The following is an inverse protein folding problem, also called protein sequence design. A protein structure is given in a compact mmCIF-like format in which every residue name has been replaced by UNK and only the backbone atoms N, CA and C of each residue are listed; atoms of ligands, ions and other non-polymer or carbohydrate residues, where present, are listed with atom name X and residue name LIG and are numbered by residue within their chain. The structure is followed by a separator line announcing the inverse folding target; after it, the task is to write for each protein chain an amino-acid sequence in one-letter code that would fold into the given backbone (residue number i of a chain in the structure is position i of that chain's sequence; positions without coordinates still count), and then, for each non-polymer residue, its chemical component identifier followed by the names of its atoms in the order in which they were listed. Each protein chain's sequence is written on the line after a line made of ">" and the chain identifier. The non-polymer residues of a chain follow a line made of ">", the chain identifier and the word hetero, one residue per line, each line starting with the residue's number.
data_IF_258248844179
#
_entry.id   IF_258248844179
#
_cell.length_a   1.000
_cell.length_b   1.000
_cell.length_c   1.000
_cell.angle_alpha   90.00
_cell.angle_beta   90.00
_cell.angle_gamma   90.00
#
_symmetry.space_group_name_H-M   'P 1'
#
loop_
_entity.id
_entity.type
_entity.pdbx_description
1 polymer ?
#
# COMPACT_ATOMS: atom_id res chain seq x y z
N UNK A 1 -14.49 -4.56 -19.45
CA UNK A 1 -13.64 -4.24 -20.43
C UNK A 1 -12.30 -5.80 -19.88
N UNK A 2 -12.53 -6.76 -20.84
CA UNK A 2 -11.52 -8.26 -20.73
C UNK A 2 -10.62 -8.07 -21.17
N UNK A 3 -9.10 -8.77 -20.57
CA UNK A 3 -7.98 -8.52 -20.50
C UNK A 3 -7.71 -9.13 -22.10
N UNK A 4 -6.97 -8.41 -22.96
CA UNK A 4 -6.36 -8.99 -24.08
C UNK A 4 -4.86 -9.19 -23.79
N UNK A 5 -4.47 -10.69 -24.19
CA UNK A 5 -2.73 -10.58 -24.73
C UNK A 5 -2.21 -9.91 -25.63
N UNK A 6 -2.79 -9.52 -26.37
CA UNK A 6 -2.25 -8.62 -27.94
C UNK A 6 -2.04 -7.44 -27.33
N UNK A 7 -2.54 -7.12 -26.79
CA UNK A 7 -2.41 -5.66 -26.13
C UNK A 7 -1.49 -5.16 -25.43
N UNK A 8 -0.65 -6.35 -24.96
CA UNK A 8 0.55 -6.54 -23.99
C UNK A 8 1.62 -5.86 -24.71
N UNK A 9 2.33 -5.44 -24.57
CA UNK A 9 3.79 -4.08 -25.15
C UNK A 9 4.71 -5.29 -25.38
N UNK A 10 5.15 -5.71 -26.58
CA UNK A 10 6.26 -6.59 -26.80
C UNK A 10 5.64 -8.59 -26.81
N UNK A 11 4.37 -8.16 -26.21
CA UNK A 11 3.63 -10.04 -25.82
C UNK A 11 4.13 -10.60 -25.09
N UNK A 12 5.09 -10.23 -24.01
CA UNK A 12 4.90 -11.41 -22.98
C UNK A 12 4.86 -10.42 -21.67
N UNK A 13 4.01 -11.07 -20.91
CA UNK A 13 3.48 -10.16 -19.74
C UNK A 13 4.55 -10.32 -18.17
N UNK A 14 5.35 -11.34 -18.52
CA UNK A 14 6.27 -11.04 -17.27
C UNK A 14 7.49 -10.27 -17.41
N UNK A 15 7.96 -10.31 -19.25
CA UNK A 15 8.86 -8.72 -19.24
C UNK A 15 8.66 -7.62 -19.08
N UNK A 16 6.99 -7.43 -19.25
CA UNK A 16 6.87 -6.32 -18.93
C UNK A 16 6.30 -5.60 -17.65
N UNK A 17 6.26 -6.66 -17.04
CA UNK A 17 5.99 -6.40 -15.51
C UNK A 17 7.17 -6.22 -14.88
N UNK A 18 7.98 -6.54 -15.27
CA UNK A 18 9.52 -6.07 -14.84
C UNK A 18 10.06 -4.88 -15.25
N UNK A 19 9.48 -4.21 -16.41
CA UNK A 19 9.72 -3.12 -17.31
C UNK A 19 9.15 -2.05 -16.33
N UNK A 20 7.52 -2.38 -15.83
CA UNK A 20 7.02 -1.48 -15.04
C UNK A 20 7.81 -1.15 -14.00
N UNK A 21 7.70 -2.26 -12.81
CA UNK A 21 8.57 -2.28 -12.01
C UNK A 21 9.77 -1.43 -11.82
N UNK A 22 10.74 -1.70 -12.99
CA UNK A 22 12.13 -1.26 -13.08
C UNK A 22 11.76 1.12 -13.19
N UNK A 23 10.91 0.74 -14.00
CA UNK A 23 10.54 2.68 -13.76
C UNK A 23 9.50 3.02 -13.43
N UNK A 24 8.51 2.50 -12.31
CA UNK A 24 8.16 2.57 -10.91
C UNK A 24 8.97 3.15 -10.18
N UNK A 25 9.89 2.03 -9.85
CA UNK A 25 11.02 2.12 -8.93
C UNK A 25 12.27 3.51 -9.08
N UNK A 26 12.23 3.80 -10.77
CA UNK A 26 12.84 5.01 -11.11
C UNK A 26 12.41 5.76 -10.49
N UNK A 27 10.61 6.22 -10.84
CA UNK A 27 9.76 7.46 -10.32
C UNK A 27 9.98 7.73 -8.66
N UNK A 28 10.08 6.80 -7.93
CA UNK A 28 10.15 6.28 -6.51
C UNK A 28 11.27 7.05 -6.33
N UNK A 29 12.89 7.05 -7.01
CA UNK A 29 14.13 7.88 -6.88
C UNK A 29 14.17 8.99 -7.15
N UNK A 30 13.31 9.51 -7.70
CA UNK A 30 13.33 10.97 -8.65
C UNK A 30 12.14 11.55 -7.78
N UNK A 31 11.72 10.50 -6.80
CA UNK A 31 10.34 11.68 -6.23
C UNK A 31 9.52 12.31 -6.83
N UNK A 32 9.26 11.78 -8.33
CA UNK A 32 8.45 11.68 -9.05
C UNK A 32 6.41 11.06 -9.03
N UNK A 33 5.58 11.25 -8.40
CA UNK A 33 4.83 10.30 -8.30
C UNK A 33 4.07 10.03 -9.73
N UNK A 34 4.08 10.63 -11.11
CA UNK A 34 3.43 10.27 -11.90
C UNK A 34 4.34 9.12 -13.08
N UNK A 35 5.77 8.85 -12.73
CA UNK A 35 5.70 7.58 -13.41
C UNK A 35 5.31 6.32 -12.54
N UNK A 36 5.57 6.78 -10.74
CA UNK A 36 5.06 5.51 -10.15
C UNK A 36 4.00 5.37 -10.63
N UNK A 37 2.80 6.09 -10.89
CA UNK A 37 1.64 5.95 -11.31
C UNK A 37 0.69 5.15 -12.21
N UNK A 38 1.61 5.93 -13.17
CA UNK A 38 1.36 5.25 -14.71
C UNK A 38 1.83 3.95 -15.14
N UNK A 39 3.45 3.79 -14.59
CA UNK A 39 4.03 2.21 -15.08
C UNK A 39 3.25 1.26 -13.76
N UNK A 40 3.21 1.87 -12.52
CA UNK A 40 1.89 1.00 -11.38
C UNK A 40 0.92 0.26 -12.22
N UNK A 41 0.58 1.53 -12.64
CA UNK A 41 -1.10 1.16 -13.15
C UNK A 41 -0.89 -0.14 -14.48
N UNK A 42 0.15 0.36 -15.49
CA UNK A 42 0.43 -0.87 -16.24
C UNK A 42 0.61 -2.33 -15.94
N UNK A 43 1.30 -2.05 -15.14
CA UNK A 43 2.20 -3.20 -14.31
C UNK A 43 0.13 -4.48 -13.69
N UNK A 44 -0.07 -3.55 -13.07
CA UNK A 44 -1.61 -4.16 -12.79
C UNK A 44 -2.82 -4.97 -13.53
N UNK A 45 -2.57 -3.73 -14.63
CA UNK A 45 -3.76 -4.63 -15.60
C UNK A 45 -2.84 -5.15 -16.79
N UNK A 46 -1.46 -4.75 -17.48
CA UNK A 46 -0.47 -5.10 -18.31
C UNK A 46 0.11 -6.07 -18.01
N UNK A 47 1.01 -6.43 -16.94
CA UNK A 47 2.11 -7.24 -16.45
C UNK A 47 1.94 -7.85 -15.10
N UNK A 48 0.48 -8.41 -14.87
CA UNK A 48 0.12 -9.34 -13.85
C UNK A 48 0.36 -9.07 -12.60
N UNK A 49 0.27 -7.21 -11.79
CA UNK A 49 0.97 -7.11 -10.88
C UNK A 49 -0.43 -7.13 -10.37
N UNK A 50 -1.32 -7.35 -10.40
CA UNK A 50 -2.96 -7.06 -10.03
C UNK A 50 -2.71 -8.20 -8.09
N UNK A 51 -1.99 -9.18 -8.53
CA UNK A 51 -2.12 -10.26 -7.50
C UNK A 51 -0.45 -10.09 -7.48
N UNK A 52 -0.09 -9.03 -6.83
CA UNK A 52 1.46 -8.74 -6.17
C UNK A 52 1.05 -7.54 -5.19
N UNK A 53 1.28 -7.54 -3.49
CA UNK A 53 1.35 -6.97 -2.77
C UNK A 53 2.31 -5.31 -3.40
N UNK A 54 3.58 -5.29 -4.33
CA UNK A 54 4.21 -4.55 -4.75
C UNK A 54 3.56 -3.70 -5.32
N UNK A 55 2.77 -3.67 -5.82
CA UNK A 55 1.75 -2.66 -6.76
C UNK A 55 0.66 -2.04 -6.16
N UNK A 56 0.42 -2.74 -5.40
CA UNK A 56 -0.92 -1.57 -4.40
C UNK A 56 0.09 -0.74 -3.27
N UNK A 57 1.30 -1.32 -2.89
CA UNK A 57 2.21 -0.27 -2.27
C UNK A 57 2.80 0.96 -3.08
N UNK A 58 3.35 0.39 -4.63
CA UNK A 58 3.57 1.40 -5.08
C UNK A 58 2.69 2.66 -5.66
N UNK A 59 1.44 2.17 -6.01
CA UNK A 59 0.09 2.80 -6.03
C UNK A 59 -0.50 3.62 -4.93
N UNK A 60 -0.15 3.49 -3.39
CA UNK A 60 -0.14 3.99 -2.72
C UNK A 60 0.91 4.93 -2.49
N UNK A 61 1.83 4.95 -2.64
CA UNK A 61 3.23 5.39 -2.33
C UNK A 61 2.83 6.85 -3.80
N UNK A 62 2.80 6.21 -5.12
CA UNK A 62 2.47 7.62 -6.16
C UNK A 62 1.55 8.63 -5.16
N UNK A 63 0.54 8.11 -4.67
CA UNK A 63 -0.63 9.14 -3.84
C UNK A 63 0.19 10.40 -2.75
N UNK A 64 1.03 9.25 -1.80
CA UNK A 64 1.82 9.60 -0.86
C UNK A 64 2.54 10.97 -1.26
N UNK A 65 3.44 10.48 -2.00
CA UNK A 65 4.24 11.88 -3.06
C UNK A 65 3.47 13.08 -3.59
N UNK A 66 2.09 12.45 -3.94
CA UNK A 66 1.45 13.87 -4.36
C UNK A 66 0.67 14.42 -3.11
N UNK A 67 0.91 14.29 -1.69
CA UNK A 67 0.16 14.65 -0.53
C UNK A 67 -1.20 13.88 -0.98
N UNK A 68 -1.47 13.23 -1.28
CA UNK A 68 -3.09 12.81 -1.48
C UNK A 68 -3.34 11.03 -0.56
N UNK A 69 -3.19 11.29 1.16
CA UNK A 69 -2.95 10.01 2.28
C UNK A 69 -4.54 9.65 1.85
N UNK A 70 -5.55 9.95 1.54
CA UNK A 70 -6.82 8.90 1.63
C UNK A 70 -6.58 8.46 -0.25
N UNK A 71 -6.34 8.97 -1.42
CA UNK A 71 -6.17 7.95 -2.27
C UNK A 71 -5.05 6.93 -2.68
N UNK A 72 -4.10 7.31 -1.26
CA UNK A 72 -3.27 6.17 -0.90
C UNK A 72 -3.23 4.74 -0.41
N UNK A 73 -4.66 5.36 0.93
CA UNK A 73 -5.20 3.97 1.28
C UNK A 73 -6.86 3.39 0.23
N UNK A 74 -7.59 4.32 -0.62
CA UNK A 74 -8.12 4.01 -1.76
C UNK A 74 -7.36 2.29 -2.43
N UNK A 75 -5.90 2.77 -2.77
CA UNK A 75 -5.32 2.24 -3.58
C UNK A 75 -5.06 0.92 -2.79
N UNK A 76 -4.52 0.93 -1.49
CA UNK A 76 -3.78 -0.04 -0.56
C UNK A 76 -5.76 -0.88 -0.08
N UNK A 77 -6.86 -0.04 -0.49
CA UNK A 77 -8.31 -0.74 -0.36
C UNK A 77 -8.57 -1.83 -1.42
N UNK A 78 -8.23 -1.14 -2.48
CA UNK A 78 -8.25 -2.05 -4.32
C UNK A 78 -7.87 -3.34 -4.07
N UNK A 79 -6.32 -3.50 -3.61
CA UNK A 79 -5.69 -4.68 -3.13
C UNK A 79 -6.49 -6.00 -2.43
N UNK A 80 -6.36 -5.08 -0.99
CA UNK A 80 -7.30 -5.69 0.05
C UNK A 80 -8.28 -6.44 -0.29
N UNK A 81 -8.87 -5.87 -0.97
CA UNK A 81 -10.70 -5.98 -1.17
C UNK A 81 -10.73 -7.55 -2.57
N UNK A 82 -9.69 -7.42 -3.13
CA UNK A 82 -9.93 -7.81 -4.71
C UNK A 82 -9.00 -9.03 -4.73
N UNK A 83 -7.70 -8.71 -4.83
CA UNK A 83 -6.69 -9.45 -5.34
C UNK A 83 -5.73 -9.36 -4.81
N UNK A 84 -5.24 -9.15 -3.42
CA UNK A 84 -4.09 -10.35 -2.45
C UNK A 84 -5.44 -11.54 -1.46
N UNK A 85 -4.73 -12.82 -1.93
CA UNK A 85 -5.59 -14.27 -1.42
C UNK A 85 -5.04 -14.31 0.03
N UNK A 86 -3.81 -13.95 -0.05
CA UNK A 86 -3.10 -14.47 0.97
C UNK A 86 -3.24 -13.63 2.33
N UNK A 87 -3.43 -14.32 3.37
CA UNK A 87 -3.29 -13.90 4.65
C UNK A 87 -2.25 -12.93 4.92
N UNK A 88 -1.20 -13.22 5.20
CA UNK A 88 0.23 -12.33 5.32
C UNK A 88 0.33 -11.48 4.75
N UNK A 89 0.17 -11.26 2.91
CA UNK A 89 0.51 -9.95 2.51
C UNK A 89 -0.73 -8.97 2.56
N UNK A 90 -2.28 -9.33 2.95
CA UNK A 90 -3.67 -8.57 3.53
C UNK A 90 -2.94 -7.96 4.76
N UNK A 91 -2.19 -8.95 5.61
CA UNK A 91 -2.12 -8.28 6.94
C UNK A 91 -0.82 -7.09 6.75
N UNK A 92 0.29 -7.25 6.05
CA UNK A 92 1.48 -6.07 5.43
C UNK A 92 0.85 -4.74 4.71
N UNK A 93 -0.18 -4.72 4.29
CA UNK A 93 -1.15 -4.22 3.46
C UNK A 93 -2.27 -3.55 4.68
N UNK A 94 -2.58 -3.91 5.69
CA UNK A 94 -3.30 -3.44 6.31
C UNK A 94 -2.58 -2.65 7.22
N UNK A 95 -1.72 -3.45 7.50
CA UNK A 95 -0.59 -2.40 8.36
C UNK A 95 0.20 -1.32 7.77
N UNK A 96 0.42 -0.81 6.75
CA UNK A 96 0.65 0.30 5.69
C UNK A 96 -0.75 1.39 6.24
N UNK A 97 -1.83 0.40 5.47
CA UNK A 97 -2.99 1.63 5.74
C UNK A 97 -2.99 1.86 6.80
N UNK A 98 -3.00 1.56 8.21
CA UNK A 98 -2.58 1.66 9.44
C UNK A 98 -1.88 2.81 9.48
N UNK A 99 -0.76 2.73 9.32
CA UNK A 99 0.44 3.68 9.29
C UNK A 99 0.08 4.94 8.76
N UNK A 100 -0.62 5.12 7.44
CA UNK A 100 -1.18 6.12 6.60
C UNK A 100 -2.30 6.81 7.41
N UNK A 101 -3.22 6.04 7.91
CA UNK A 101 -4.46 7.00 9.39
C UNK A 101 -3.79 7.24 9.84
N UNK A 102 -2.76 6.91 10.80
CA UNK A 102 -2.31 7.50 12.28
C UNK A 102 -1.53 8.91 11.65
N UNK A 103 -0.75 8.51 10.80
CA UNK A 103 0.75 9.34 10.48
C UNK A 103 -0.16 10.44 9.60
N UNK A 104 -0.92 10.06 8.40
CA UNK A 104 -1.04 11.44 7.50
C UNK A 104 -2.08 11.71 7.23
N UNK A 105 -3.36 10.97 8.26
CA UNK A 105 -4.52 11.61 8.55
C UNK A 105 -4.81 12.02 10.11
N UNK A 106 -4.01 11.53 10.87
CA UNK A 106 -3.62 12.03 12.53
C UNK A 106 -5.23 11.31 13.37
N UNK A 107 -5.09 9.90 12.47
CA UNK A 107 -6.53 9.27 13.64
C UNK A 107 -6.05 7.81 13.58
N UNK A 108 -5.39 8.17 14.93
CA UNK A 108 -4.78 6.97 15.44
C UNK A 108 -6.14 5.85 16.14
N UNK A 109 -7.67 6.31 16.16
CA UNK A 109 -8.48 5.82 16.44
C UNK A 109 -8.87 4.48 15.38
N UNK A 110 -8.32 5.34 14.47
CA UNK A 110 -8.87 4.07 12.91
C UNK A 110 -8.09 3.27 12.77
N UNK A 111 -6.86 4.19 12.92
CA UNK A 111 -5.25 3.44 12.34
C UNK A 111 -5.10 2.24 13.51
N UNK A 112 -5.78 2.31 14.77
CA UNK A 112 -5.59 1.25 16.19
C UNK A 112 -6.37 -0.02 15.21
N UNK A 113 -7.62 -0.20 15.20
CA UNK A 113 -8.14 -1.22 14.56
C UNK A 113 -7.54 -1.94 13.11
N UNK A 114 -6.58 -1.09 12.41
CA UNK A 114 -6.08 -1.98 11.29
C UNK A 114 -4.92 -2.28 11.79
N UNK A 115 -4.10 -1.50 12.62
CA UNK A 115 -3.22 -2.35 13.50
C UNK A 115 -3.02 -3.50 14.51
N UNK A 116 -4.19 -3.26 15.11
CA UNK A 116 -4.53 -4.59 16.15
C UNK A 116 -4.68 -6.02 15.01
N UNK A 117 -5.60 -5.88 14.01
CA UNK A 117 -6.14 -6.72 13.11
C UNK A 117 -4.82 -7.21 12.53
N UNK A 118 -3.80 -6.38 11.65
CA UNK A 118 -2.97 -6.91 11.13
C UNK A 118 -1.75 -7.60 11.83
N UNK A 119 -1.45 -7.88 13.35
CA UNK A 119 -0.53 -8.43 13.79
C UNK A 119 -0.49 -9.77 14.41
N UNK A 120 -1.64 -10.62 13.91
CA UNK A 120 -2.24 -11.66 13.86
C UNK A 120 -1.36 -12.38 12.94
N UNK A 121 -1.37 -12.08 11.71
CA UNK A 121 -0.62 -12.47 10.47
C UNK A 121 0.62 -11.54 9.65
N UNK A 122 1.17 -10.40 10.46
CA UNK A 122 2.16 -9.94 10.10
C UNK A 122 3.72 -10.80 9.47
N UNK A 123 3.90 -10.46 8.62
CA UNK A 123 4.97 -10.89 8.14
C UNK A 123 6.06 -11.15 8.80
N UNK A 124 7.11 -11.57 8.81
CA UNK A 124 8.63 -11.73 9.83
C UNK A 124 9.15 -10.25 9.64
N UNK A 125 9.21 -9.58 8.47
CA UNK A 125 9.92 -8.56 7.67
C UNK A 125 9.03 -7.40 8.06
N UNK A 126 7.65 -7.30 8.87
CA UNK A 126 7.21 -6.37 9.39
C UNK A 126 7.01 -6.21 10.51
N UNK A 127 6.95 -7.56 11.44
CA UNK A 127 7.39 -7.73 12.71
C UNK A 127 7.74 -6.65 13.78
N UNK A 128 9.11 -6.44 13.49
CA UNK A 128 10.05 -5.08 14.14
C UNK A 128 9.28 -4.32 13.98
N UNK A 129 8.86 -3.41 13.25
CA UNK A 129 8.41 -2.47 12.60
C UNK A 129 6.46 -2.38 13.53
N UNK A 130 6.10 -3.64 13.42
CA UNK A 130 4.37 -3.49 13.97
C UNK A 130 4.47 -3.03 15.57
N UNK A 131 5.23 -4.04 16.06
CA UNK A 131 5.04 -3.86 17.39
C UNK A 131 5.43 -2.29 18.20
N UNK A 132 6.39 -1.91 18.14
CA UNK A 132 6.44 -0.61 18.24
C UNK A 132 5.48 0.59 18.19
N UNK A 133 4.68 0.15 16.47
CA UNK A 133 3.95 1.08 15.78
C UNK A 133 2.54 0.99 16.46
N UNK A 134 2.70 -0.20 16.73
CA UNK A 134 0.96 -0.64 17.84
C UNK A 134 0.91 0.24 18.91
N UNK A 135 2.45 -0.24 19.89
CA UNK A 135 2.06 0.29 21.33
C UNK A 135 2.11 2.34 21.41
N UNK A 136 2.52 2.53 20.04
CA UNK A 136 2.46 4.03 19.98
C UNK A 136 1.41 4.65 19.69
N UNK A 137 0.56 3.64 18.59
CA UNK A 137 -0.53 3.76 17.94
C UNK A 137 -1.80 3.42 19.64
N UNK A 138 -1.66 2.62 19.98
CA UNK A 138 -2.26 2.81 21.23
C UNK A 138 -2.40 4.02 22.58
N UNK A 139 -1.51 4.47 22.64
CA UNK A 139 -0.95 5.50 23.42
C UNK A 139 -1.36 7.14 22.75
N UNK A 140 -1.34 7.02 21.41
CA UNK A 140 -2.21 8.48 20.50
C UNK A 140 -3.67 8.40 20.50
N UNK A 141 -4.13 7.14 20.43
CA UNK A 141 -5.51 6.52 20.42
C UNK A 141 -5.77 7.02 21.38
N UNK A 142 -5.80 7.13 22.98
CA UNK A 142 -5.73 7.01 24.07
C UNK A 142 -6.15 8.98 24.07
N UNK A 143 -5.20 9.22 23.86
CA UNK A 143 -4.78 10.42 23.57
C UNK A 143 -5.57 11.26 22.83
N UNK A 144 -5.96 10.88 21.99
CA UNK A 144 -7.02 11.77 20.68
C UNK A 144 -8.16 12.37 20.89
N UNK A 145 -8.23 13.27 20.78
CA UNK A 145 -9.65 14.07 20.74
C UNK A 145 -10.21 13.97 19.57
N UNK A 146 -9.97 13.15 18.65
CA UNK A 146 -11.20 12.68 17.46
C UNK A 146 -12.18 12.05 17.27
N UNK A 147 -13.54 12.10 16.75
CA UNK A 147 -14.60 11.59 16.96
C UNK A 147 -15.20 10.65 15.63
N UNK A 148 -14.57 11.47 15.03
CA UNK A 148 -14.99 11.02 13.20
C UNK A 148 -14.20 10.70 12.59
N UNK A 149 -14.21 9.65 12.06
CA UNK A 149 -13.02 8.26 11.10
C UNK A 149 -12.59 9.06 10.24
N UNK A 150 -11.62 9.17 9.75
CA UNK A 150 -11.06 10.09 8.66
C UNK A 150 -11.50 8.82 6.89
N UNK A 151 -11.66 7.65 7.04
CA UNK A 151 -11.86 6.96 6.32
C UNK A 151 -12.74 5.66 6.87
N UNK A 152 -13.43 4.55 5.53
CA UNK A 152 -14.02 3.77 6.60
C UNK A 152 -13.46 2.98 6.72
N UNK A 153 -13.90 1.75 7.35
CA UNK A 153 -13.10 0.62 7.72
C UNK A 153 -12.20 -0.09 6.71
N UNK A 154 -11.20 -0.35 7.00
CA UNK A 154 -10.80 -1.79 5.90
C UNK A 154 -11.59 -2.48 5.35
N UNK A 155 -11.39 -2.79 4.24
CA UNK A 155 -12.81 -3.64 2.89
C UNK A 155 -12.27 -5.28 3.93
N UNK A 156 -13.49 -6.37 3.54
CA UNK A 156 -13.48 -7.65 3.42
C UNK A 156 -12.82 -7.62 2.50
N UNK A 157 -12.19 -9.40 2.32
CA UNK A 157 -11.36 -9.80 0.59
C UNK A 157 -12.79 -10.36 0.14
N UNK A 158 -13.66 -9.80 -0.41
CA UNK A 158 -14.45 -10.36 -1.86
C UNK A 158 -14.57 -11.59 -3.18
N UNK A 159 -12.87 -11.57 -2.71
CA UNK A 159 -12.51 -12.80 -3.87
C UNK A 159 -12.32 -12.25 -5.13
N UNK A 160 -12.39 -13.25 -6.30
CA UNK A 160 -11.81 -12.72 -8.00
C UNK A 160 -12.72 -12.96 -8.50
N UNK A 161 -14.47 -13.71 -8.15
CA UNK A 161 -15.37 -14.12 -9.12
C UNK A 161 -15.48 -13.32 -10.37
N UNK A 162 -15.15 -11.85 -10.18
CA UNK A 162 -15.93 -10.76 -11.08
C UNK A 162 -14.29 -9.81 -11.91
N UNK A 163 -13.22 -9.83 -11.45
CA UNK A 163 -12.33 -9.83 -11.78
C UNK A 163 -11.08 -10.14 -12.27
N UNK A 164 -11.48 -11.23 -12.55
CA UNK A 164 -9.90 -12.31 -12.79
C UNK A 164 -9.93 -12.10 -14.53
N UNK A 165 -11.06 -11.65 -14.87
CA UNK A 165 -10.94 -11.37 -16.50
C UNK A 165 -10.41 -10.21 -17.41
N UNK A 166 -10.25 -8.88 -15.85
CA UNK A 166 -9.93 -7.78 -16.52
C UNK A 166 -7.92 -7.37 -16.05
N UNK A 167 -7.95 -8.37 -15.91
CA UNK A 167 -6.15 -7.29 -15.75
C UNK A 167 -5.73 -9.03 -16.32
N UNK A 168 -3.89 -8.60 -16.45
CA UNK A 168 -2.93 -9.85 -16.82
C UNK A 168 -3.11 -10.75 -15.70
N UNK A 169 -3.33 -12.57 -15.84
CA UNK A 169 -2.56 -13.44 -14.86
C UNK A 169 -1.41 -13.17 -14.29
N UNK A 170 -1.80 -13.77 -13.12
CA UNK A 170 -0.45 -14.00 -11.88
C UNK A 170 0.52 -13.86 -12.65
N UNK A 171 1.87 -13.59 -13.05
CA UNK A 171 3.10 -14.11 -13.47
C UNK A 171 4.23 -14.66 -12.16
N UNK A 172 5.20 -15.73 -12.18
CA UNK A 172 5.30 -16.38 -11.46
C UNK A 172 4.75 -16.52 -10.28
N UNK A 173 5.58 -17.58 -9.20
CA UNK A 173 5.49 -18.39 -8.09
C UNK A 173 5.64 -17.29 -6.96
N UNK A 174 4.83 -16.90 -6.14
CA UNK A 174 5.01 -16.01 -4.79
C UNK A 174 4.59 -16.40 -3.51
N UNK A 175 5.15 -16.85 -2.55
CA UNK A 175 4.97 -17.14 -1.19
C UNK A 175 4.28 -15.52 -0.05
N UNK A 176 3.30 -16.31 0.01
CA UNK A 176 2.16 -15.50 0.82
C UNK A 176 2.95 -14.80 2.13
N UNK A 177 2.87 -13.11 2.26
CA UNK A 177 3.96 -12.91 3.15
C UNK A 177 5.36 -12.52 3.21
N UNK A 178 5.96 -12.73 1.94
CA UNK A 178 7.04 -12.80 1.59
C UNK A 178 7.47 -11.05 1.19
N UNK A 179 8.44 -10.73 1.28
CA UNK A 179 8.79 -9.22 1.36
C UNK A 179 8.56 -8.86 -0.36
N UNK A 180 7.90 -7.71 -0.25
CA UNK A 180 7.85 -6.87 -1.54
C UNK A 180 9.73 -6.77 -2.18
N UNK A 181 9.45 -7.13 -3.35
CA UNK A 181 10.92 -6.48 -3.82
C UNK A 181 10.99 -5.17 -4.06
N UNK A 182 9.97 -4.57 -4.17
CA UNK A 182 10.05 -3.20 -3.99
C UNK A 182 10.15 -2.52 -2.89
N UNK A 183 9.93 -2.70 -1.49
CA UNK A 183 10.18 -2.57 -0.43
C UNK A 183 10.79 -1.84 0.12
N UNK A 184 12.18 -2.39 0.03
CA UNK A 184 13.40 -1.04 0.36
C UNK A 184 13.58 0.32 -0.08
N UNK A 185 12.52 0.27 -1.48
CA UNK A 185 12.56 1.66 -2.05
C UNK A 185 11.59 2.22 -1.19
N UNK A 186 10.68 1.71 -0.90
CA UNK A 186 9.15 2.38 -0.41
C UNK A 186 9.47 2.45 1.11
N UNK A 187 9.82 1.64 1.68
CA UNK A 187 9.66 1.93 3.55
C UNK A 187 9.61 3.37 4.07
N UNK A 188 10.70 4.11 3.69
CA UNK A 188 10.59 5.02 4.47
C UNK A 188 9.15 5.95 4.52
N UNK A 189 8.05 5.56 3.38
CA UNK A 189 6.87 6.49 3.84
C UNK A 189 6.22 5.48 4.62
N UNK A 190 6.56 4.46 5.40
CA UNK A 190 5.93 3.41 6.06
C UNK A 190 6.40 4.11 7.15
N UNK A 191 7.63 4.37 7.62
CA UNK A 191 8.58 4.20 8.56
C UNK A 191 8.19 5.66 9.74
N UNK A 192 7.57 6.62 9.07
CA UNK A 192 7.85 7.89 9.56
C UNK A 192 7.77 8.24 10.83
N UNK A 193 8.15 8.46 12.12
CA UNK A 193 7.71 8.82 13.19
C UNK A 193 6.85 10.33 13.23
N UNK A 194 6.29 10.99 14.18
CA UNK A 194 5.30 12.06 13.74
C UNK A 194 6.19 13.03 13.46
N UNK A 195 6.30 14.00 12.61
CA UNK A 195 6.42 15.32 12.44
C UNK A 195 6.40 16.04 13.72
N UNK A 196 7.33 16.35 14.92
CA UNK A 196 6.60 17.26 15.59
C UNK A 196 7.06 18.64 14.86
N UNK A 197 5.38 19.17 15.01
CA UNK A 197 4.91 20.45 14.82
C UNK A 197 6.33 21.40 14.70
N UNK A 198 6.52 22.33 13.48
CA UNK A 198 7.22 23.11 13.29
C UNK A 198 6.40 24.22 14.13
N UNK A 199 5.77 24.45 15.48
CA UNK A 199 5.83 25.32 16.21
C UNK A 199 6.99 26.63 16.94
N UNK A 200 7.26 27.17 16.37
CA UNK A 200 8.72 28.09 16.35
C UNK A 200 8.24 29.30 15.50
N UNK A 201 7.31 30.29 15.57
CA UNK A 201 7.32 31.55 16.16
C UNK A 201 6.12 32.16 16.41
N UNK A 202 6.12 32.39 17.85
CA UNK A 202 5.31 33.71 18.36
C UNK A 202 6.28 34.93 17.62
N UNK A 203 5.67 35.48 17.19
CA UNK A 203 6.34 37.01 16.61
C UNK A 203 5.42 37.74 17.53
N UNK A 204 5.73 38.22 18.54
CA UNK A 204 5.34 39.57 19.23
C UNK A 204 4.91 40.88 18.67
#
# INVERSE_FOLDING_TARGET
>A
MTFDPAKVPGGDIAAWGAECREKALRGVQDGDWRPIYDWTKSWIGWGGGAWLPDTWILYAVSALVQGKPRIAIHALDLGLKTWLVGTADRAALTWCRGVIVMDRLADPKTALLDLEDSVVDVPAWVEPLAGRRLEHCRDAAAASRKRVASVGPRPAYEGLESAVQVVAPPVGERVDGERPEVWSAVESFFRSTPRRDQSGTVAT
#
